data_IF_647551585415
#
_entry.id   IF_647551585415
#
_cell.length_a   1.000
_cell.length_b   1.000
_cell.length_c   1.000
_cell.angle_alpha   90.00
_cell.angle_beta   90.00
_cell.angle_gamma   90.00
#
_symmetry.space_group_name_H-M   'P 1'
#
loop_
_entity.id
_entity.type
_entity.pdbx_description
1 polymer ?
#
# COMPACT_ATOMS: atom_id res chain seq x y z
N UNK A 1 -16.78 -14.31 -9.83
CA UNK A 1 -17.65 -12.58 -9.28
C UNK A 1 -18.71 -13.04 -8.73
N UNK A 2 -19.05 -13.00 -7.04
CA UNK A 2 -20.52 -13.70 -6.67
C UNK A 2 -20.90 -12.63 -5.99
N UNK A 3 -20.39 -11.29 -5.81
CA UNK A 3 -21.25 -10.76 -4.89
C UNK A 3 -21.47 -9.08 -5.47
N UNK A 4 -21.07 -8.68 -6.85
CA UNK A 4 -20.58 -7.52 -7.26
C UNK A 4 -19.66 -6.47 -6.45
N UNK A 5 -19.13 -6.93 -5.31
CA UNK A 5 -18.50 -5.68 -4.93
C UNK A 5 -16.76 -6.55 -4.81
N UNK A 6 -16.21 -5.40 -5.40
CA UNK A 6 -14.67 -5.16 -5.82
C UNK A 6 -14.04 -5.27 -4.72
N UNK A 7 -13.57 -6.85 -4.48
CA UNK A 7 -13.06 -7.36 -3.00
C UNK A 7 -11.62 -6.68 -2.94
N UNK A 8 -11.28 -6.03 -1.78
CA UNK A 8 -10.26 -4.88 -1.58
C UNK A 8 -8.93 -5.73 -1.79
N UNK A 9 -8.85 -6.95 -1.70
CA UNK A 9 -7.99 -7.90 -1.44
C UNK A 9 -7.41 -8.58 -3.22
N UNK A 10 -8.62 -8.55 -3.89
CA UNK A 10 -8.80 -8.93 -5.38
C UNK A 10 -7.55 -7.33 -6.23
N UNK A 11 -7.92 -6.33 -5.81
CA UNK A 11 -7.30 -5.20 -6.88
C UNK A 11 -5.57 -5.02 -5.88
N UNK A 12 -5.69 -5.62 -4.95
CA UNK A 12 -4.03 -5.42 -4.25
C UNK A 12 -3.56 -6.46 -4.27
N UNK A 13 -3.82 -7.61 -4.74
CA UNK A 13 -2.78 -9.03 -5.28
C UNK A 13 -2.40 -8.83 -6.56
N UNK A 14 -3.44 -8.52 -7.62
CA UNK A 14 -2.80 -8.53 -9.06
C UNK A 14 -2.15 -7.42 -9.33
N UNK A 15 -2.25 -6.13 -8.92
CA UNK A 15 -1.20 -5.02 -9.02
C UNK A 15 0.01 -5.72 -7.75
N UNK A 16 0.18 -6.29 -7.05
CA UNK A 16 1.43 -6.88 -6.08
C UNK A 16 1.75 -7.95 -7.36
N UNK A 17 1.03 -8.63 -7.94
CA UNK A 17 1.48 -9.83 -8.98
C UNK A 17 1.88 -9.02 -10.00
N UNK A 18 1.40 -7.76 -11.03
CA UNK A 18 2.04 -7.40 -11.94
C UNK A 18 3.09 -6.65 -11.16
N UNK A 19 3.51 -6.00 -10.22
CA UNK A 19 5.04 -5.48 -9.54
C UNK A 19 5.83 -6.53 -9.44
N UNK A 20 5.63 -7.70 -8.94
CA UNK A 20 6.23 -8.75 -8.66
C UNK A 20 7.20 -9.51 -10.30
N UNK A 21 6.30 -8.83 -11.16
CA UNK A 21 6.64 -9.59 -12.28
C UNK A 21 7.29 -8.03 -13.14
N UNK A 22 7.53 -7.57 -12.53
CA UNK A 22 8.28 -5.91 -12.91
C UNK A 22 7.54 -4.79 -14.06
N UNK A 23 5.85 -5.09 -13.86
CA UNK A 23 5.37 -4.84 -14.60
C UNK A 23 4.65 -3.78 -14.04
N UNK A 24 5.00 -2.22 -12.98
CA UNK A 24 5.02 -0.99 -12.80
C UNK A 24 3.65 -0.44 -13.45
N UNK A 25 3.87 -0.10 -14.47
CA UNK A 25 2.65 0.39 -15.00
C UNK A 25 1.05 -0.05 -14.74
N UNK A 26 1.08 -1.81 -15.49
CA UNK A 26 -0.10 -2.40 -14.86
C UNK A 26 -0.38 -2.36 -13.27
N UNK A 27 0.57 -2.25 -12.61
CA UNK A 27 0.50 -2.07 -11.14
C UNK A 27 -0.46 -1.04 -10.47
N UNK A 28 0.00 -0.03 -11.11
CA UNK A 28 -0.30 1.51 -10.84
C UNK A 28 -2.01 1.63 -11.65
N UNK A 29 -2.19 0.73 -12.64
CA UNK A 29 -3.57 0.93 -13.46
C UNK A 29 -4.63 -0.27 -12.56
N UNK A 30 -3.93 -0.96 -11.87
CA UNK A 30 -4.79 -1.93 -10.80
C UNK A 30 -4.86 -1.42 -9.49
N UNK A 31 -3.75 -0.50 -8.91
CA UNK A 31 -4.37 0.44 -7.49
C UNK A 31 -3.10 1.40 -7.34
N UNK A 32 -3.52 2.67 -7.70
CA UNK A 32 -2.75 3.62 -7.15
C UNK A 32 -1.94 3.74 -6.39
N UNK A 33 -2.22 3.26 -5.28
CA UNK A 33 -1.99 3.07 -3.79
C UNK A 33 -0.67 3.07 -3.71
N UNK A 34 -0.05 2.13 -4.76
CA UNK A 34 1.00 1.18 -4.88
C UNK A 34 2.15 2.73 -5.06
N UNK A 35 2.14 3.62 -5.61
CA UNK A 35 2.61 4.72 -5.24
C UNK A 35 3.26 5.08 -3.81
N UNK A 36 2.16 4.79 -2.90
CA UNK A 36 2.24 5.44 -1.69
C UNK A 36 3.17 4.50 -0.55
N UNK A 37 2.62 3.13 -1.03
CA UNK A 37 2.84 1.77 -0.30
C UNK A 37 4.10 1.01 -0.70
N UNK A 38 4.74 1.09 -1.97
CA UNK A 38 6.12 0.73 -2.35
C UNK A 38 6.67 1.33 -1.33
N UNK A 39 7.14 2.74 -1.18
CA UNK A 39 8.14 3.51 -0.60
C UNK A 39 7.98 3.49 0.86
N UNK A 40 6.71 3.31 1.46
CA UNK A 40 6.50 3.40 2.36
C UNK A 40 7.53 2.25 3.25
N UNK A 41 7.22 1.00 2.36
CA UNK A 41 7.27 -0.55 3.33
C UNK A 41 8.94 -0.99 2.30
N UNK A 42 9.56 0.02 1.36
CA UNK A 42 10.87 0.12 0.57
C UNK A 42 11.74 0.88 2.52
N UNK A 43 10.88 1.82 2.74
CA UNK A 43 11.39 2.22 4.01
C UNK A 43 11.84 1.71 5.57
N UNK A 44 10.32 0.66 5.76
CA UNK A 44 10.48 0.04 6.81
C UNK A 44 11.77 -1.36 6.76
N UNK A 45 11.40 -1.60 5.04
CA UNK A 45 12.59 -3.10 5.09
C UNK A 45 13.85 -2.60 5.29
N UNK A 46 14.21 -1.31 4.77
CA UNK A 46 15.48 -0.75 4.69
C UNK A 46 16.06 -0.77 6.61
N UNK A 47 14.99 0.28 7.01
CA UNK A 47 15.00 0.02 8.59
C UNK A 47 15.14 -0.88 9.51
N UNK A 48 14.60 -1.98 8.97
CA UNK A 48 14.39 -3.34 9.21
C UNK A 48 15.89 -4.13 9.21
N UNK A 49 16.47 -4.14 7.88
CA UNK A 49 17.59 -4.52 7.42
C UNK A 49 18.51 -3.92 7.84
N UNK A 50 19.09 -2.96 7.79
CA UNK A 50 20.46 -2.09 7.78
C UNK A 50 20.14 -1.65 9.37
N UNK A 51 21.33 -2.38 9.97
CA UNK A 51 21.84 -1.71 10.95
C UNK A 51 22.32 -0.46 11.52
N UNK A 52 22.51 0.60 10.21
CA UNK A 52 23.26 1.74 10.11
C UNK A 52 22.89 2.44 10.90
N UNK A 53 23.64 3.90 11.56
CA UNK A 53 23.31 4.72 12.69
C UNK A 53 22.19 5.31 11.96
N UNK A 54 21.76 5.34 10.82
CA UNK A 54 20.51 5.97 10.50
C UNK A 54 19.89 5.69 10.30
N UNK A 55 19.42 4.65 9.69
CA UNK A 55 18.33 3.30 9.63
C UNK A 55 17.81 3.22 10.91
N UNK A 56 18.63 3.17 12.14
CA UNK A 56 18.27 2.88 13.15
C UNK A 56 17.79 4.00 14.22
N UNK A 57 18.08 5.23 13.92
CA UNK A 57 17.52 7.12 13.79
C UNK A 57 16.25 7.12 13.41
N UNK A 58 16.33 6.67 11.87
CA UNK A 58 14.69 6.65 11.05
C UNK A 58 13.72 5.53 11.69
N UNK A 59 14.26 4.51 12.03
CA UNK A 59 13.10 3.55 12.74
C UNK A 59 12.06 3.84 13.71
N UNK A 60 12.44 4.27 14.82
CA UNK A 60 10.79 4.69 15.26
C UNK A 60 10.16 5.86 14.92
N UNK A 61 10.78 6.32 13.72
CA UNK A 61 9.92 7.29 13.66
C UNK A 61 9.22 6.50 12.21
N UNK A 62 9.61 5.79 11.07
CA UNK A 62 8.74 5.08 10.13
C UNK A 62 7.91 3.87 10.64
N UNK A 63 8.48 3.02 12.01
CA UNK A 63 7.92 2.19 12.98
C UNK A 63 6.91 3.01 13.62
N UNK A 64 6.73 4.20 13.80
CA UNK A 64 6.02 5.00 14.84
C UNK A 64 4.40 4.38 14.65
N UNK A 65 3.97 3.86 16.17
CA UNK A 65 2.50 3.50 15.81
C UNK A 65 1.51 4.34 15.01
N UNK A 66 1.79 5.80 15.15
CA UNK A 66 0.62 6.50 14.66
C UNK A 66 1.25 6.61 13.75
N UNK A 67 2.15 6.68 12.40
CA UNK A 67 2.56 6.10 11.18
C UNK A 67 1.77 4.84 10.60
N UNK A 68 2.00 3.98 11.34
CA UNK A 68 1.58 2.85 11.12
C UNK A 68 -0.17 3.09 10.99
N UNK A 69 -0.79 3.41 12.22
CA UNK A 69 -2.23 3.73 12.14
C UNK A 69 -2.45 4.65 10.96
N UNK A 70 -1.80 5.97 10.30
CA UNK A 70 -2.38 6.92 9.81
C UNK A 70 -2.46 6.07 8.08
N UNK A 71 -0.88 5.22 8.05
CA UNK A 71 -1.17 4.29 6.94
C UNK A 71 -2.44 3.66 6.80
N UNK A 72 -2.74 2.67 7.80
CA UNK A 72 -3.93 1.67 7.71
C UNK A 72 -5.33 2.58 7.70
N UNK A 73 -5.23 3.61 8.09
CA UNK A 73 -6.55 4.71 7.55
C UNK A 73 -6.67 5.20 6.63
N UNK A 74 -5.08 5.61 5.81
CA UNK A 74 -4.97 6.25 4.55
C UNK A 74 -5.61 5.01 3.54
N UNK A 75 -5.64 4.04 3.77
CA UNK A 75 -5.74 2.68 2.80
C UNK A 75 -6.82 2.14 3.02
N UNK A 76 -7.48 2.88 4.56
CA UNK A 76 -8.89 2.57 4.13
C UNK A 76 -10.02 3.46 3.90
N UNK A 77 -9.36 4.41 4.04
CA UNK A 77 -10.09 5.98 3.24
C UNK A 77 -9.98 5.67 1.53
N UNK A 78 -8.77 5.18 1.10
CA UNK A 78 -8.93 5.09 0.29
C UNK A 78 -9.67 4.01 -0.71
N UNK A 79 -9.57 3.08 0.42
CA UNK A 79 -10.72 1.92 -0.21
C UNK A 79 -12.22 2.05 -0.02
N UNK A 80 -12.51 2.98 0.76
CA UNK A 80 -13.91 3.48 1.11
C UNK A 80 -13.95 4.64 0.03
N UNK A 81 -13.08 5.20 -0.64
CA UNK A 81 -13.20 6.13 -1.43
C UNK A 81 -13.55 5.71 -2.85
N UNK A 82 -12.46 4.25 -3.00
CA UNK A 82 -13.33 3.37 -4.30
C UNK A 82 -13.81 2.03 -4.34
N UNK A 83 -14.21 2.16 -2.85
CA UNK A 83 -15.47 1.40 -2.83
C UNK A 83 -17.19 1.83 -2.60
N UNK A 84 -17.35 3.23 -2.59
CA UNK A 84 -18.23 4.01 -2.27
C UNK A 84 -18.83 3.74 -3.41
N UNK A 85 -20.58 3.33 -3.84
CA UNK A 85 -21.56 2.95 -4.88
C UNK A 85 -21.95 4.01 -5.11
N UNK A 86 -21.27 5.12 -5.37
CA UNK A 86 -21.85 6.46 -5.70
C UNK A 86 -20.96 7.32 -7.20
N UNK A 87 -19.98 6.73 -7.41
CA UNK A 87 -19.16 6.92 -8.46
C UNK A 87 -19.14 6.26 -9.27
N UNK A 88 -18.87 4.95 -9.68
CA UNK A 88 -19.80 4.29 -10.62
C UNK A 88 -21.35 3.54 -11.13
N UNK A 89 -22.02 4.78 -11.33
CA UNK A 89 -23.16 3.68 -12.32
C UNK A 89 -22.64 3.97 -14.00
#
# INVERSE_FOLDING_TARGET
>A
MLTGWDCPACGGQRALHSLLHGRVGEALHFNPFLVVSVPYFLAVAWTSLDGGRLAARCRPVVQHRLVAYGYCLLFLLWWVVRNLPGVCR
#
